data_IF_041290844685
#
_entry.id   IF_041290844685
#
_cell.length_a   1.000
_cell.length_b   1.000
_cell.length_c   1.000
_cell.angle_alpha   90.00
_cell.angle_beta   90.00
_cell.angle_gamma   90.00
#
_symmetry.space_group_name_H-M   'P 1'
#
loop_
_entity.id
_entity.type
_entity.pdbx_description
1 polymer ?
#
# COMPACT_ATOMS: atom_id res chain seq x y z
N UNK A 1 -10.48 14.74 11.55
CA UNK A 1 -11.04 14.51 10.43
C UNK A 1 -12.53 13.99 9.85
N UNK A 2 -13.12 15.05 8.99
CA UNK A 2 -14.07 15.08 8.49
C UNK A 2 -14.29 13.32 8.38
N UNK A 3 -15.88 12.95 8.32
CA UNK A 3 -16.95 11.86 7.84
C UNK A 3 -16.24 11.50 6.42
N UNK A 4 -16.12 12.39 5.60
CA UNK A 4 -15.77 11.67 4.17
C UNK A 4 -14.02 11.68 3.97
N UNK A 5 -13.20 12.39 4.87
CA UNK A 5 -12.29 11.65 5.13
C UNK A 5 -12.14 10.51 5.79
N UNK A 6 -12.79 9.99 6.12
CA UNK A 6 -13.00 8.79 7.38
C UNK A 6 -13.40 7.84 6.34
N UNK A 7 -14.73 7.56 5.03
CA UNK A 7 -14.94 7.45 3.83
C UNK A 7 -14.02 6.80 3.34
N UNK A 8 -13.36 7.75 2.80
CA UNK A 8 -12.39 7.53 1.64
C UNK A 8 -11.41 6.38 2.37
N UNK A 9 -10.55 7.17 3.50
CA UNK A 9 -9.60 5.74 4.18
C UNK A 9 -9.81 4.69 3.91
N UNK A 10 -11.54 4.48 4.87
CA UNK A 10 -11.79 3.19 4.77
C UNK A 10 -11.95 2.34 3.23
N UNK A 11 -12.28 3.05 2.13
CA UNK A 11 -12.29 2.69 1.13
C UNK A 11 -10.75 2.13 0.18
N UNK A 12 -9.88 2.96 0.78
CA UNK A 12 -8.67 2.67 0.66
C UNK A 12 -7.97 1.49 1.34
N UNK A 13 -8.20 1.67 2.36
CA UNK A 13 -7.64 0.64 3.62
C UNK A 13 -8.17 -0.63 3.12
N UNK A 14 -9.81 -0.90 2.20
CA UNK A 14 -10.29 -2.13 2.18
C UNK A 14 -10.02 -2.76 0.96
N UNK A 15 -9.44 -1.57 -0.62
CA UNK A 15 -8.98 -2.10 -1.65
C UNK A 15 -7.65 -2.68 -1.28
N UNK A 16 -6.89 -2.24 -0.95
CA UNK A 16 -5.58 -2.96 -0.51
C UNK A 16 -5.70 -4.38 0.32
N UNK A 17 -6.70 -4.32 1.26
CA UNK A 17 -7.01 -5.74 1.99
C UNK A 17 -7.36 -6.60 0.79
N UNK A 18 -8.23 -6.00 0.16
CA UNK A 18 -8.91 -6.92 -0.77
C UNK A 18 -7.67 -7.55 -2.32
N UNK A 19 -6.80 -6.80 -2.44
CA UNK A 19 -5.81 -6.66 -3.60
C UNK A 19 -4.71 -8.28 -2.81
N UNK A 20 -4.39 -7.78 -1.47
CA UNK A 20 -3.17 -8.12 -0.64
C UNK A 20 -3.89 -9.84 -0.34
N UNK A 21 -5.07 -10.06 -0.34
CA UNK A 21 -5.82 -11.10 0.12
C UNK A 21 -5.34 -12.04 -1.31
N UNK A 22 -5.56 -11.64 -2.56
CA UNK A 22 -5.38 -12.22 -4.22
C UNK A 22 -4.13 -12.21 -4.13
N UNK A 23 -3.38 -11.12 -3.92
CA UNK A 23 -1.68 -10.97 -4.75
C UNK A 23 -0.34 -11.09 -3.61
N UNK A 24 -0.80 -11.26 -2.31
CA UNK A 24 0.74 -11.18 -1.35
C UNK A 24 1.46 -12.22 -1.72
N UNK A 25 0.56 -13.01 -1.47
CA UNK A 25 1.50 -14.69 -1.38
C UNK A 25 1.99 -15.12 -2.79
N UNK A 26 1.64 -14.47 -3.87
CA UNK A 26 2.45 -14.57 -4.84
C UNK A 26 3.56 -13.47 -5.23
N UNK A 27 3.72 -12.83 -4.48
CA UNK A 27 4.98 -11.61 -4.98
C UNK A 27 6.15 -11.56 -3.59
N UNK A 28 5.50 -12.68 -2.73
CA UNK A 28 6.32 -12.70 -1.34
C UNK A 28 6.80 -14.33 -1.50
N UNK A 29 8.12 -14.49 -1.86
CA UNK A 29 8.54 -15.32 -2.45
C UNK A 29 8.64 -16.52 -0.71
N UNK A 30 7.67 -17.59 -0.71
CA UNK A 30 7.89 -19.07 0.22
C UNK A 30 7.48 -18.70 1.32
N UNK A 31 7.61 -17.45 2.26
CA UNK A 31 7.85 -17.74 3.77
C UNK A 31 6.51 -17.11 4.18
N UNK A 32 5.56 -17.56 4.65
CA UNK A 32 4.51 -17.18 5.58
C UNK A 32 4.73 -15.93 6.48
N UNK A 33 4.27 -15.00 6.02
CA UNK A 33 4.56 -13.37 6.94
C UNK A 33 3.06 -14.24 8.05
N UNK A 34 3.92 -13.10 9.34
CA UNK A 34 3.00 -13.24 10.18
C UNK A 34 1.80 -12.29 10.05
N UNK A 35 0.86 -11.92 11.37
CA UNK A 35 -0.90 -11.26 10.64
C UNK A 35 0.08 -9.80 11.28
N UNK A 36 0.80 -9.43 11.97
CA UNK A 36 1.28 -8.66 12.33
C UNK A 36 2.42 -7.66 10.74
N UNK A 37 2.91 -8.47 10.05
CA UNK A 37 3.07 -8.16 9.31
C UNK A 37 2.50 -7.72 8.02
N UNK A 38 1.25 -8.53 7.98
CA UNK A 38 0.64 -8.18 6.56
C UNK A 38 -0.36 -7.15 7.22
N UNK A 39 -0.92 -6.86 8.20
CA UNK A 39 -1.54 -5.46 9.05
C UNK A 39 -0.33 -4.45 8.06
N UNK A 40 0.75 -4.51 8.67
CA UNK A 40 1.52 -3.67 8.46
C UNK A 40 1.68 -3.44 6.86
N UNK A 41 1.73 -4.23 6.17
CA UNK A 41 2.06 -4.46 4.51
C UNK A 41 0.56 -3.56 3.81
N UNK A 42 -0.79 -3.81 4.82
CA UNK A 42 -1.71 -3.38 4.54
C UNK A 42 -1.96 -1.88 4.65
N UNK A 43 -1.61 -1.42 5.79
CA UNK A 43 -1.55 -0.07 6.09
C UNK A 43 -0.25 0.53 5.03
N UNK A 44 0.66 0.08 4.79
CA UNK A 44 1.27 0.57 3.72
C UNK A 44 0.61 0.59 2.49
N UNK A 45 0.18 -0.51 2.41
CA UNK A 45 -0.63 -0.56 0.65
C UNK A 45 -1.54 0.85 0.63
N UNK A 46 -2.15 0.71 2.09
CA UNK A 46 -3.32 2.21 1.54
C UNK A 46 -2.49 3.18 1.27
N UNK A 47 -1.99 3.51 2.19
CA UNK A 47 -0.69 4.56 2.22
C UNK A 47 -0.19 4.92 0.79
N UNK A 48 0.53 3.93 -0.06
CA UNK A 48 0.79 4.05 -1.19
C UNK A 48 -0.37 4.32 -2.13
N UNK A 49 -1.31 3.86 -2.11
CA UNK A 49 -2.85 4.12 -3.17
C UNK A 49 -3.12 5.66 -3.04
N UNK A 50 -2.71 6.05 -1.69
CA UNK A 50 -3.83 7.45 -1.30
C UNK A 50 -2.85 8.45 -1.89
N UNK A 51 -1.57 8.22 -1.58
CA UNK A 51 -0.44 9.01 -2.16
C UNK A 51 -0.53 9.28 -3.64
N UNK A 52 -0.55 8.17 -4.14
CA UNK A 52 -0.47 7.33 -6.03
C UNK A 52 -1.76 8.88 -6.45
N UNK A 53 -2.92 8.46 -5.39
CA UNK A 53 -3.62 8.92 -5.64
C UNK A 53 -4.86 10.35 -5.34
N UNK A 54 -3.71 10.94 -4.60
CA UNK A 54 -3.06 12.31 -4.02
C UNK A 54 -5.08 12.46 -3.46
N UNK A 55 -5.23 11.31 -2.70
CA UNK A 55 -6.32 11.46 -1.55
C UNK A 55 -5.62 11.33 -0.28
N UNK A 56 -5.76 12.57 0.95
CA UNK A 56 -5.67 12.93 2.16
C UNK A 56 -4.04 13.62 2.17
N UNK A 57 -3.31 13.50 3.68
CA UNK A 57 -2.11 13.42 3.18
C UNK A 57 -1.13 12.53 2.91
N UNK A 58 0.10 12.98 1.81
CA UNK A 58 0.80 12.69 1.38
C UNK A 58 1.88 11.40 2.74
N UNK A 59 1.68 9.89 1.80
CA UNK A 59 2.46 8.63 2.97
C UNK A 59 3.81 9.24 2.94
N UNK A 60 4.39 8.32 3.76
CA UNK A 60 5.61 8.88 4.34
C UNK A 60 6.67 8.56 3.27
N UNK A 61 8.21 8.58 3.42
CA UNK A 61 9.36 8.53 2.39
C UNK A 61 9.18 7.70 1.28
N UNK A 62 8.87 6.26 1.79
CA UNK A 62 8.67 4.96 1.43
C UNK A 62 7.86 5.04 0.07
N UNK A 63 6.63 5.38 0.70
CA UNK A 63 5.42 5.24 0.00
C UNK A 63 5.62 6.22 -1.42
N UNK A 64 5.61 7.64 -1.11
CA UNK A 64 6.45 8.46 -2.11
C UNK A 64 7.51 7.71 -3.22
N UNK A 65 8.59 7.41 -2.72
CA UNK A 65 9.62 6.87 -3.64
C UNK A 65 8.79 5.58 -4.28
N UNK A 66 7.66 4.68 -3.70
CA UNK A 66 6.90 3.95 -4.86
C UNK A 66 6.18 4.64 -5.95
N UNK A 67 5.55 5.23 -5.27
CA UNK A 67 5.03 6.04 -6.52
C UNK A 67 5.51 6.78 -7.77
N UNK A 68 6.45 6.94 -6.80
CA UNK A 68 7.79 7.94 -7.76
C UNK A 68 8.47 7.09 -8.87
N UNK A 69 8.42 5.77 -8.85
CA UNK A 69 9.22 4.44 -9.39
C UNK A 69 10.79 5.00 -8.69
N UNK A 70 11.02 5.25 -7.55
CA UNK A 70 12.32 5.93 -7.13
C UNK A 70 12.65 4.59 -6.71
N UNK A 71 13.30 3.97 -7.07
CA UNK A 71 13.92 2.26 -6.28
C UNK A 71 14.92 2.66 -5.43
N UNK A 72 15.63 3.35 -5.77
CA UNK A 72 16.83 3.61 -4.44
C UNK A 72 16.13 4.20 -2.99
N UNK A 73 15.73 4.98 -3.22
CA UNK A 73 15.23 5.64 -2.26
C UNK A 73 13.77 4.29 -1.65
N UNK A 74 13.12 4.13 -2.44
CA UNK A 74 11.85 3.07 -1.61
C UNK A 74 13.19 1.93 -1.21
N UNK A 75 14.05 1.19 -1.42
CA UNK A 75 14.88 0.59 -0.73
C UNK A 75 15.68 1.13 0.34
N UNK A 76 16.13 2.21 0.20
CA UNK A 76 16.85 2.89 1.22
C UNK A 76 15.98 3.02 2.60
N UNK A 77 14.33 3.57 2.15
CA UNK A 77 13.44 3.87 2.89
C UNK A 77 12.47 2.74 3.78
N UNK A 78 12.69 1.42 3.52
CA UNK A 78 12.43 0.46 3.56
C UNK A 78 12.49 -0.24 4.91
N UNK A 79 11.18 -0.64 6.18
CA UNK A 79 11.40 -1.09 6.58
C UNK A 79 12.02 -3.08 5.97
N UNK A 80 12.49 -3.98 6.95
CA UNK A 80 12.68 -5.22 6.49
C UNK A 80 11.38 -5.92 6.20
N UNK A 81 10.23 -5.81 6.34
CA UNK A 81 9.05 -5.92 6.07
C UNK A 81 8.48 -5.21 4.82
N UNK A 82 8.56 -4.16 4.39
CA UNK A 82 8.74 -3.42 3.03
C UNK A 82 9.81 -4.04 2.17
N UNK A 83 10.81 -4.08 2.90
CA UNK A 83 12.04 -4.99 1.39
C UNK A 83 11.14 -6.28 0.66
N UNK A 84 10.88 -6.73 2.01
CA UNK A 84 10.24 -8.43 1.42
C UNK A 84 8.88 -8.10 0.18
N UNK A 85 8.17 -7.62 0.90
CA UNK A 85 6.77 -6.79 0.25
C UNK A 85 7.34 -5.98 -0.72
N UNK A 86 8.19 -5.75 -1.61
CA UNK A 86 8.78 -4.46 -2.68
C UNK A 86 7.45 -4.93 -3.77
N UNK A 87 8.14 -5.73 -4.01
CA UNK A 87 7.11 -6.61 -5.73
C UNK A 87 5.99 -6.19 -5.41
N UNK A 88 5.28 -6.50 -4.76
CA UNK A 88 3.97 -6.66 -4.33
C UNK A 88 2.90 -5.18 -4.17
N UNK A 89 4.15 -3.98 -3.62
CA UNK A 89 3.88 -2.80 -3.63
C UNK A 89 3.89 -1.84 -4.91
N UNK A 90 5.09 -2.34 -5.97
CA UNK A 90 4.78 -1.80 -6.89
C UNK A 90 3.92 -1.96 -7.71
N UNK A 91 3.38 -3.49 -7.63
CA UNK A 91 2.68 -4.07 -8.67
C UNK A 91 0.66 -3.18 -8.01
N UNK A 92 1.13 -3.50 -6.78
CA UNK A 92 -0.07 -2.80 -6.36
C UNK A 92 -0.61 -1.97 -6.95
N UNK A 93 1.14 -0.80 -6.78
CA UNK A 93 0.79 0.93 -7.19
C UNK A 93 0.44 0.53 -8.77
N UNK A 94 0.80 -0.25 -9.45
CA UNK A 94 0.07 -0.32 -10.65
C UNK A 94 -0.64 -0.62 -11.46
N UNK A 95 -1.61 -1.73 -10.85
CA UNK A 95 -2.44 -2.58 -11.47
C UNK A 95 -3.59 -2.26 -9.89
N UNK A 96 -3.79 -1.90 -8.91
CA UNK A 96 -4.70 -1.96 -7.96
C UNK A 96 -5.95 -0.45 -8.57
N UNK A 97 -6.89 -0.64 -8.36
CA UNK A 97 -8.07 0.33 -8.48
C UNK A 97 -8.51 0.53 -7.54
N UNK A 98 -9.16 1.56 -6.93
CA UNK A 98 -9.72 1.89 -6.09
C UNK A 98 -10.94 2.40 -6.47
N UNK A 99 -12.16 1.91 -5.88
CA UNK A 99 -13.35 2.41 -5.95
C UNK A 99 -13.50 3.24 -5.09
N UNK A 100 -14.07 4.59 -5.41
CA UNK A 100 -14.17 5.80 -4.01
C UNK A 100 -15.38 5.60 -3.80
N UNK A 101 -16.40 6.09 -2.87
CA UNK A 101 -17.47 6.30 -3.19
C UNK A 101 -18.35 7.78 -3.29
N UNK A 102 -19.07 8.02 -4.27
CA UNK A 102 -19.48 9.11 -4.52
C UNK A 102 -19.91 9.74 -2.98
N UNK A 103 -19.29 11.04 -2.68
CA UNK A 103 -19.18 12.13 -1.68
C UNK A 103 -20.11 13.34 -2.46
#
# INVERSE_FOLDING_TARGET
MSSETIILVNAYQKAAQEYADRNLNYTVHGEEMQESDKKHVIQVSASILMTRDKVGYPGGSFAQAVVDNDLYNAISRADSVCVRALKFFVMLKDSCQVKTPRL
#
